data_IF_781307740022
#
_entry.id   IF_781307740022
#
_cell.length_a   1.000
_cell.length_b   1.000
_cell.length_c   1.000
_cell.angle_alpha   90.00
_cell.angle_beta   90.00
_cell.angle_gamma   90.00
#
_symmetry.space_group_name_H-M   'P 1'
#
loop_
_entity.id
_entity.type
_entity.pdbx_description
1 polymer ?
#
# COMPACT_ATOMS: atom_id res chain seq x y z
N UNK A 1 -5.38 2.28 -15.53
CA UNK A 1 -5.90 0.96 -16.38
C UNK A 1 -5.76 -0.18 -15.56
N UNK A 2 -4.39 -0.25 -15.29
CA UNK A 2 -3.52 -1.79 -14.58
C UNK A 2 -5.06 -2.34 -13.37
N UNK A 3 -5.84 -1.27 -12.11
CA UNK A 3 -6.55 -2.04 -11.36
C UNK A 3 -8.12 -2.51 -12.13
N UNK A 4 -8.48 -1.74 -13.22
CA UNK A 4 -9.54 -2.34 -14.15
C UNK A 4 -9.22 -3.47 -14.68
N UNK A 5 -8.31 -3.65 -15.08
CA UNK A 5 -7.55 -5.04 -16.05
C UNK A 5 -7.55 -6.31 -14.75
N UNK A 6 -6.79 -6.30 -13.61
CA UNK A 6 -6.38 -6.76 -12.22
C UNK A 6 -8.17 -7.24 -12.39
N UNK A 7 -8.94 -6.26 -11.74
CA UNK A 7 -10.26 -6.32 -11.32
C UNK A 7 -10.75 -7.11 -12.31
N UNK A 8 -11.03 -7.20 -13.44
CA UNK A 8 -11.60 -8.31 -14.09
C UNK A 8 -10.92 -9.86 -14.07
N UNK A 9 -9.65 -9.77 -13.86
CA UNK A 9 -9.43 -10.85 -13.66
C UNK A 9 -9.86 -12.08 -12.47
N UNK A 10 -9.86 -11.06 -11.19
CA UNK A 10 -10.31 -11.54 -10.29
C UNK A 10 -11.37 -12.18 -10.14
N UNK A 11 -12.97 -11.00 -10.93
CA UNK A 11 -14.06 -11.64 -11.18
C UNK A 11 -13.93 -13.13 -11.92
N UNK A 12 -12.96 -12.86 -13.03
CA UNK A 12 -13.18 -14.07 -13.96
C UNK A 12 -12.75 -15.70 -13.18
N UNK A 13 -11.64 -15.70 -11.98
CA UNK A 13 -11.62 -16.71 -11.40
C UNK A 13 -12.92 -16.44 -10.14
N UNK A 14 -13.96 -16.11 -10.10
CA UNK A 14 -15.00 -15.88 -8.94
C UNK A 14 -14.89 -15.04 -7.83
N UNK A 15 -14.18 -13.94 -7.99
CA UNK A 15 -13.78 -12.89 -6.44
C UNK A 15 -14.88 -11.91 -7.05
N UNK A 16 -15.32 -11.04 -6.04
CA UNK A 16 -16.16 -10.02 -6.36
C UNK A 16 -15.32 -8.70 -5.95
N UNK A 17 -15.26 -8.13 -6.98
CA UNK A 17 -14.35 -6.53 -6.75
C UNK A 17 -15.11 -5.43 -6.49
N UNK A 18 -14.69 -3.92 -6.65
CA UNK A 18 -14.97 -2.93 -7.10
C UNK A 18 -13.60 -2.23 -6.69
N UNK A 19 -13.71 -1.00 -7.93
CA UNK A 19 -12.23 -0.20 -7.91
C UNK A 19 -12.95 1.55 -7.80
N UNK A 20 -12.31 1.80 -6.76
CA UNK A 20 -12.71 3.23 -6.41
C UNK A 20 -11.09 4.09 -6.78
N UNK A 21 -11.71 5.18 -7.42
CA UNK A 21 -10.96 6.39 -7.65
C UNK A 21 -11.43 7.73 -7.25
N UNK A 22 -10.14 8.44 -6.83
CA UNK A 22 -10.84 9.95 -5.85
C UNK A 22 -11.44 10.69 -7.33
N UNK A 23 -11.25 10.52 -7.82
CA UNK A 23 -12.07 11.62 -8.94
C UNK A 23 -13.09 10.62 -10.08
N UNK A 24 -13.67 11.14 -10.34
CA UNK A 24 -15.09 10.58 -11.68
C UNK A 24 -13.96 10.39 -12.63
N UNK A 25 -14.04 8.78 -13.36
CA UNK A 25 -13.41 8.03 -14.01
C UNK A 25 -13.81 7.35 -14.93
N UNK A 26 -14.79 7.72 -15.37
CA UNK A 26 -15.95 6.92 -16.82
C UNK A 26 -16.87 6.05 -15.47
N UNK A 27 -17.55 4.50 -16.80
CA UNK A 27 -18.47 3.89 -16.23
C UNK A 27 -17.93 2.63 -15.18
N UNK A 28 -16.03 2.40 -15.76
CA UNK A 28 -16.02 1.41 -15.15
C UNK A 28 -15.44 1.74 -13.37
N UNK A 29 -15.17 2.66 -12.76
CA UNK A 29 -14.70 3.19 -11.23
C UNK A 29 -15.96 3.78 -10.59
N UNK A 30 -16.10 3.68 -9.28
CA UNK A 30 -16.97 4.14 -8.65
C UNK A 30 -16.08 5.49 -7.31
N UNK A 31 -16.90 6.33 -7.67
CA UNK A 31 -15.88 7.63 -6.47
C UNK A 31 -16.00 7.17 -5.04
N UNK A 32 -14.72 7.17 -4.88
CA UNK A 32 -14.23 6.83 -3.42
C UNK A 32 -14.90 7.45 -2.45
N UNK A 33 -15.46 6.84 -1.38
CA UNK A 33 -16.06 7.23 -0.18
C UNK A 33 -15.89 5.98 0.99
N UNK A 34 -15.16 7.13 2.20
CA UNK A 34 -14.81 5.61 3.13
C UNK A 34 -16.00 4.51 2.99
N UNK A 35 -17.14 5.12 3.67
CA UNK A 35 -18.57 4.63 3.79
C UNK A 35 -18.73 3.29 2.60
N UNK A 36 -18.61 3.69 1.32
CA UNK A 36 -18.85 2.70 0.19
C UNK A 36 -17.84 1.37 0.34
N UNK A 37 -16.58 2.27 0.43
CA UNK A 37 -15.07 1.13 0.53
C UNK A 37 -15.54 0.09 1.76
N UNK A 38 -15.47 0.72 2.83
CA UNK A 38 -16.24 -0.25 3.97
C UNK A 38 -17.25 -1.48 3.92
N UNK A 39 -18.24 -0.53 3.38
CA UNK A 39 -19.71 -1.35 3.15
C UNK A 39 -19.14 -2.61 1.68
N UNK A 40 -18.82 -2.11 1.01
CA UNK A 40 -17.74 -2.97 0.12
C UNK A 40 -17.00 -4.31 0.76
N UNK A 41 -16.26 -3.89 1.55
CA UNK A 41 -15.04 -4.75 2.05
C UNK A 41 -16.25 -5.90 2.92
N UNK A 42 -16.97 -5.12 3.81
CA UNK A 42 -17.92 -5.90 4.49
C UNK A 42 -18.89 -6.46 3.64
N UNK A 43 -19.19 -6.61 2.59
CA UNK A 43 -19.71 -7.99 1.43
C UNK A 43 -18.77 -8.91 0.97
N UNK A 44 -17.43 -8.84 1.43
CA UNK A 44 -16.40 -9.97 1.27
C UNK A 44 -15.76 -9.16 -0.50
N UNK A 45 -15.95 -8.11 -0.74
CA UNK A 45 -15.39 -7.64 -2.02
C UNK A 45 -14.14 -7.19 -2.02
N UNK A 46 -12.70 -7.64 -3.14
CA UNK A 46 -12.14 -7.54 -3.23
C UNK A 46 -11.43 -5.92 -3.66
N UNK A 47 -11.66 -5.02 -3.30
CA UNK A 47 -11.09 -3.37 -3.54
C UNK A 47 -10.17 -2.91 -3.97
N UNK A 48 -10.29 -2.61 -5.17
CA UNK A 48 -9.16 -1.87 -6.00
C UNK A 48 -8.77 -0.24 -5.52
N UNK A 49 -8.17 0.60 -5.02
CA UNK A 49 -8.08 2.22 -5.48
C UNK A 49 -6.79 2.44 -6.73
N UNK A 50 -7.40 3.14 -7.17
CA UNK A 50 -6.58 3.91 -8.78
C UNK A 50 -6.53 5.58 -8.47
N UNK A 51 -6.09 5.99 -8.90
CA UNK A 51 -5.51 7.69 -9.25
C UNK A 51 -4.40 8.18 -7.85
N UNK A 52 -4.10 7.02 -7.09
CA UNK A 52 -3.31 8.17 -5.76
C UNK A 52 -4.21 8.72 -4.45
N UNK A 53 -4.13 9.71 -4.61
CA UNK A 53 -4.63 11.06 -3.33
C UNK A 53 -6.05 11.41 -4.23
N UNK A 54 -5.54 11.46 -5.57
CA UNK A 54 -6.06 12.42 -6.53
C UNK A 54 -5.32 13.81 -6.50
N UNK A 55 -4.58 14.04 -6.01
CA UNK A 55 -4.09 15.65 -5.93
C UNK A 55 -2.55 15.39 -6.29
N UNK A 56 -1.58 16.35 -7.11
CA UNK A 56 -0.53 16.64 -7.44
C UNK A 56 0.45 16.63 -5.99
N UNK A 57 0.92 16.19 -6.14
CA UNK A 57 2.96 16.30 -5.03
C UNK A 57 2.86 15.52 -4.12
N UNK A 58 1.46 14.58 -4.16
CA UNK A 58 1.61 13.28 -3.15
C UNK A 58 2.22 12.25 -3.88
N UNK A 59 3.05 11.13 -3.68
CA UNK A 59 3.46 9.89 -3.50
C UNK A 59 2.21 9.18 -4.02
N UNK A 60 2.77 7.54 -4.45
CA UNK A 60 2.00 6.74 -4.62
C UNK A 60 1.46 6.27 -3.02
N UNK A 61 2.84 5.97 -2.17
CA UNK A 61 3.20 5.03 -0.88
C UNK A 61 1.97 5.96 -0.07
N UNK A 62 2.30 7.68 0.08
CA UNK A 62 1.47 8.34 0.58
C UNK A 62 -0.43 7.85 0.27
N UNK A 63 -0.75 8.08 -1.31
CA UNK A 63 -2.27 7.52 -1.16
C UNK A 63 -2.60 6.50 -0.95
N UNK A 64 -1.47 5.55 -0.88
CA UNK A 64 -1.99 3.87 0.06
C UNK A 64 -1.76 4.13 1.28
N UNK A 65 -1.13 4.62 1.88
CA UNK A 65 -1.23 4.67 3.44
C UNK A 65 -2.78 5.38 3.72
N UNK A 66 -2.79 6.54 3.08
CA UNK A 66 -4.13 7.44 3.57
C UNK A 66 -5.48 6.62 3.08
N UNK A 67 -5.45 5.88 2.01
CA UNK A 67 -6.47 4.89 1.69
C UNK A 67 -6.68 3.46 2.90
N UNK A 68 -5.10 3.27 2.99
CA UNK A 68 -5.66 1.71 4.14
C UNK A 68 -6.36 2.77 5.97
N UNK A 69 -5.71 3.73 6.01
CA UNK A 69 -6.27 4.76 7.30
C UNK A 69 -7.55 4.58 7.19
N UNK A 70 -7.79 5.11 5.93
CA UNK A 70 -9.57 5.59 5.49
C UNK A 70 -10.47 4.11 6.04
N UNK A 71 -10.14 3.41 5.58
CA UNK A 71 -10.97 2.07 5.86
C UNK A 71 -10.44 1.11 6.93
N UNK A 72 -9.88 2.18 7.49
CA UNK A 72 -9.63 1.10 9.41
C UNK A 72 -8.46 -0.04 9.12
N UNK A 73 -7.56 -0.30 8.18
CA UNK A 73 -7.04 -1.68 7.91
C UNK A 73 -6.27 -1.79 8.84
N UNK A 74 -6.33 -3.35 9.30
CA UNK A 74 -5.45 -3.64 10.50
C UNK A 74 -3.97 -3.85 10.17
N UNK A 75 -3.71 -3.74 8.80
CA UNK A 75 -2.05 -3.42 8.50
C UNK A 75 -1.56 -2.88 7.04
N UNK A 76 -0.29 -2.69 6.71
CA UNK A 76 -0.55 -2.45 5.62
C UNK A 76 0.58 -3.57 4.41
N UNK A 77 0.81 -4.18 3.71
CA UNK A 77 1.45 -4.94 3.33
C UNK A 77 1.96 -4.24 1.82
N UNK A 78 3.23 -3.32 2.00
CA UNK A 78 3.81 -3.41 1.22
C UNK A 78 5.31 -3.71 0.07
N UNK A 79 4.54 -4.18 -1.18
CA UNK A 79 5.40 -5.04 -2.12
C UNK A 79 6.60 -4.34 -2.69
N UNK A 80 7.91 -4.43 -2.75
CA UNK A 80 8.52 -3.11 -3.48
C UNK A 80 9.52 -3.75 -4.19
N UNK A 81 10.31 -2.99 -5.05
CA UNK A 81 11.61 -3.79 -5.66
C UNK A 81 12.59 -4.16 -4.33
N UNK A 82 12.73 -3.49 -3.39
CA UNK A 82 13.50 -3.79 -1.78
C UNK A 82 12.73 -4.88 -1.22
N UNK A 83 13.61 -5.75 -1.07
CA UNK A 83 13.31 -6.92 0.08
C UNK A 83 12.57 -6.85 1.63
N UNK A 84 13.07 -5.09 1.96
CA UNK A 84 12.71 -4.98 3.25
C UNK A 84 13.35 -3.59 3.59
N UNK A 85 13.66 -3.06 4.65
CA UNK A 85 14.57 -1.74 5.48
C UNK A 85 15.37 -2.21 5.44
N UNK A 86 16.48 -1.59 5.33
CA UNK A 86 18.45 -1.77 5.39
C UNK A 86 18.23 -0.19 6.23
N UNK A 87 19.74 -0.33 7.05
CA UNK A 87 20.35 0.84 7.60
C UNK A 87 21.18 1.60 6.64
N UNK A 88 21.12 1.09 5.08
CA UNK A 88 21.88 2.04 4.12
C UNK A 88 21.60 1.20 2.92
N UNK A 89 21.43 1.77 1.61
CA UNK A 89 20.96 1.60 0.34
C UNK A 89 22.10 0.38 0.05
N UNK A 90 21.77 -0.92 0.16
CA UNK A 90 22.26 -2.07 -0.67
C UNK A 90 22.82 -2.62 -1.98
N UNK A 91 22.49 -1.15 -2.52
CA UNK A 91 23.14 -1.00 -4.12
C UNK A 91 24.14 -0.47 -4.16
N UNK A 92 24.70 0.56 -3.30
CA UNK A 92 25.58 1.16 -2.75
C UNK A 92 26.24 0.62 -1.66
N UNK A 93 26.13 0.13 -0.62
CA UNK A 93 26.43 -0.46 0.47
C UNK A 93 26.52 -2.28 0.71
N UNK A 94 26.98 -2.54 -0.20
CA UNK A 94 27.37 -4.39 -0.07
C UNK A 94 26.85 -4.67 1.22
N UNK A 95 27.65 -4.61 2.24
CA UNK A 95 27.16 -4.45 3.71
C UNK A 95 26.53 -3.64 4.87
N UNK A 96 25.00 -3.50 4.21
CA UNK A 96 24.00 -2.97 4.50
C UNK A 96 23.21 -3.97 5.16
N UNK A 97 22.47 -3.77 6.25
CA UNK A 97 22.07 -5.02 7.17
C UNK A 97 20.22 -4.52 7.17
N UNK A 98 19.47 -5.36 7.01
CA UNK A 98 18.33 -5.50 6.75
C UNK A 98 17.72 -5.49 8.34
N UNK A 99 16.93 -4.86 8.43
CA UNK A 99 16.20 -4.57 9.70
C UNK A 99 14.69 -5.41 9.78
N UNK A 100 14.93 -6.70 10.52
CA UNK A 100 13.57 -7.33 10.82
C UNK A 100 12.42 -6.89 10.57
N UNK A 101 12.51 -5.99 12.31
CA UNK A 101 11.67 -5.03 13.11
C UNK A 101 12.46 -3.64 12.77
N UNK A 102 11.67 -2.67 12.52
CA UNK A 102 12.10 -1.33 12.51
C UNK A 102 10.91 -0.39 13.21
N UNK A 103 11.25 0.29 14.39
CA UNK A 103 10.15 1.39 14.90
C UNK A 103 9.73 2.62 13.58
N UNK A 104 8.74 3.19 13.20
CA UNK A 104 8.60 4.09 12.06
C UNK A 104 9.73 5.83 12.53
N UNK A 105 9.25 5.26 13.60
CA UNK A 105 9.77 7.06 14.64
C UNK A 105 11.47 6.81 13.96
N UNK A 106 12.45 5.45 14.33
CA UNK A 106 13.57 5.33 13.78
C UNK A 106 13.96 5.26 12.17
N UNK A 107 12.94 4.70 11.06
CA UNK A 107 13.17 4.81 9.90
C UNK A 107 12.71 6.33 9.52
N UNK A 108 12.06 7.37 10.43
CA UNK A 108 12.46 9.08 10.12
C UNK A 108 13.16 9.49 10.69
N UNK A 109 13.77 9.02 11.85
CA UNK A 109 15.10 9.49 12.05
C UNK A 109 16.54 9.45 11.67
N UNK A 110 16.55 8.48 11.24
CA UNK A 110 17.53 7.62 9.92
C UNK A 110 17.49 8.13 8.68
N UNK A 111 16.24 8.80 8.19
CA UNK A 111 15.53 8.53 6.88
C UNK A 111 15.85 7.88 5.74
N UNK A 112 15.32 6.48 6.71
CA UNK A 112 15.67 5.83 5.84
C UNK A 112 15.06 5.10 4.38
N UNK A 113 15.16 5.16 3.22
CA UNK A 113 14.17 5.30 1.62
C UNK A 113 13.32 4.32 1.44
N UNK A 114 12.55 3.79 2.72
CA UNK A 114 11.91 2.50 2.38
C UNK A 114 10.72 3.31 1.86
N UNK A 115 10.08 4.41 2.64
CA UNK A 115 8.77 4.94 2.57
C UNK A 115 8.86 6.45 2.59
N UNK A 116 8.53 6.73 1.28
CA UNK A 116 8.51 8.88 1.62
C UNK A 116 7.85 9.38 3.44
N UNK A 117 8.47 10.41 3.31
CA UNK A 117 8.50 10.71 4.76
C UNK A 117 6.97 10.91 4.91
N UNK A 118 5.60 11.66 3.98
CA UNK A 118 4.49 12.27 4.34
C UNK A 118 4.21 10.53 4.94
N UNK A 119 3.93 9.53 4.00
CA UNK A 119 3.52 8.20 4.31
C UNK A 119 4.09 7.68 5.78
N UNK A 120 5.76 7.79 5.85
CA UNK A 120 5.70 7.52 7.41
C UNK A 120 5.53 8.14 8.19
N UNK A 121 4.83 9.43 8.32
CA UNK A 121 4.52 10.09 9.70
C UNK A 121 3.11 10.17 9.49
N UNK A 122 2.50 9.97 8.58
CA UNK A 122 0.87 9.06 8.14
C UNK A 122 0.91 8.27 9.38
N UNK A 123 1.26 7.08 8.59
CA UNK A 123 1.72 5.61 9.79
C UNK A 123 2.12 5.72 11.02
N UNK A 124 2.66 6.99 11.74
CA UNK A 124 3.26 6.90 13.10
C UNK A 124 2.10 7.55 13.56
N UNK A 125 1.51 8.55 13.12
CA UNK A 125 0.52 9.64 13.42
C UNK A 125 -0.76 8.35 14.14
N UNK A 126 -1.46 7.49 13.04
CA UNK A 126 -2.11 6.93 13.34
C UNK A 126 -1.70 5.41 13.45
N UNK A 127 -0.59 5.26 13.79
CA UNK A 127 -0.06 3.55 14.43
C UNK A 127 -0.34 2.43 13.74
N UNK A 128 -0.35 2.86 12.37
CA UNK A 128 -0.60 1.78 10.91
C UNK A 128 0.59 0.56 10.86
N UNK A 129 0.44 -0.61 11.13
CA UNK A 129 1.91 -1.55 10.97
C UNK A 129 1.94 -1.91 9.35
N UNK A 130 3.49 -1.78 9.01
CA UNK A 130 3.71 -2.26 7.65
C UNK A 130 4.72 -2.64 8.06
N UNK A 131 4.03 -3.64 6.68
CA UNK A 131 4.98 -4.56 6.66
C UNK A 131 5.85 -4.84 4.86
N UNK A 132 7.24 -4.71 4.89
CA UNK A 132 7.72 -4.15 3.51
C UNK A 132 8.29 -5.48 2.60
N UNK A 133 8.49 -5.55 1.64
CA UNK A 133 8.77 -7.33 1.30
C UNK A 133 8.92 -6.86 -0.44
N UNK A 134 9.82 -8.17 -0.78
CA UNK A 134 10.34 -8.36 -2.38
C UNK A 134 9.50 -8.54 -2.84
N UNK A 135 8.93 -7.90 -3.98
CA UNK A 135 7.61 -8.38 -5.24
C UNK A 135 8.22 -9.56 -5.46
N UNK A 136 9.92 -9.84 -5.64
CA UNK A 136 10.15 -11.43 -6.63
C UNK A 136 10.33 -12.14 -5.63
N UNK A 137 10.38 -12.22 -4.77
CA UNK A 137 10.45 -13.33 -3.46
C UNK A 137 9.31 -14.39 -4.23
N UNK A 138 9.62 -15.95 -4.24
CA UNK A 138 8.50 -16.73 -4.16
C UNK A 138 7.98 -16.98 -2.85
N UNK A 139 6.59 -17.06 -2.68
CA UNK A 139 5.55 -17.63 -1.63
C UNK A 139 6.28 -16.70 -0.73
N UNK A 140 6.47 -15.27 -0.85
CA UNK A 140 6.62 -14.32 0.18
C UNK A 140 5.51 -13.90 1.36
N UNK A 141 4.11 -14.27 0.89
CA UNK A 141 2.86 -14.12 1.49
C UNK A 141 2.23 -15.10 2.43
N UNK A 142 2.67 -16.18 2.03
CA UNK A 142 2.90 -17.63 2.66
C UNK A 142 3.65 -18.20 3.84
N UNK A 143 4.72 -17.30 3.70
CA UNK A 143 5.49 -17.53 4.83
C UNK A 143 5.63 -16.54 6.36
N UNK A 144 4.90 -15.74 6.05
CA UNK A 144 4.58 -14.64 7.53
C UNK A 144 3.13 -15.21 8.16
#
# INVERSE_FOLDING_TARGET
MNCIYVSDIFRYVGMKTEVFTPFVCGSFTSLFSKDAAVAALEEGKVIFFAGGTGHPYFSTDTGAVLRAIEIEADAMLLAKAIDGIYDSDPKVNPEAVKYDEISIQEVIDQKLAAVDLTASILCLENKMPMLVFGLNEENVLWKR
#
